data_IF_448616518515
#
_entry.id   IF_448616518515
#
_cell.length_a   1.000
_cell.length_b   1.000
_cell.length_c   1.000
_cell.angle_alpha   90.00
_cell.angle_beta   90.00
_cell.angle_gamma   90.00
#
_symmetry.space_group_name_H-M   'P 1'
#
loop_
_entity.id
_entity.type
_entity.pdbx_description
1 polymer ?
#
# COMPACT_ATOMS: atom_id res chain seq x y z
N UNK A 1 -5.23 3.54 13.56
CA UNK A 1 -3.77 3.33 14.73
C UNK A 1 -2.85 2.56 14.01
N UNK A 2 -1.45 3.31 13.70
CA UNK A 2 -0.48 2.93 13.10
C UNK A 2 0.64 2.29 14.04
N UNK A 3 1.19 0.83 13.54
CA UNK A 3 2.28 0.95 14.23
C UNK A 3 3.78 0.07 13.14
N UNK A 4 4.92 0.54 13.47
CA UNK A 4 6.13 0.51 12.57
C UNK A 4 7.13 0.01 13.43
N UNK A 5 8.05 -1.10 13.22
CA UNK A 5 9.15 -1.63 13.83
C UNK A 5 9.72 -2.17 12.95
N UNK A 6 11.47 -1.79 12.96
CA UNK A 6 12.29 -2.13 12.47
C UNK A 6 12.53 -4.16 13.21
N UNK A 7 12.50 -4.92 12.21
CA UNK A 7 12.57 -6.25 12.13
C UNK A 7 13.72 -6.75 11.92
N UNK A 8 14.90 -5.88 11.33
CA UNK A 8 16.29 -6.09 11.14
C UNK A 8 17.18 -6.92 12.09
N UNK A 9 16.99 -6.88 13.48
CA UNK A 9 17.53 -7.14 14.65
C UNK A 9 17.06 -7.94 15.31
N UNK A 10 15.38 -8.19 15.12
CA UNK A 10 14.56 -9.07 16.29
C UNK A 10 13.21 -9.30 15.37
N UNK A 11 13.06 -11.12 15.51
CA UNK A 11 12.20 -11.51 14.81
C UNK A 11 10.94 -10.44 14.67
N UNK A 12 10.16 -10.80 13.60
CA UNK A 12 8.96 -9.91 13.11
C UNK A 12 7.79 -10.51 14.62
N UNK A 13 7.66 -12.05 14.77
CA UNK A 13 6.66 -12.09 15.82
C UNK A 13 6.86 -11.58 17.13
N UNK A 14 8.00 -11.17 17.38
CA UNK A 14 8.25 -10.63 19.29
C UNK A 14 8.25 -8.97 18.93
N UNK A 15 8.36 -8.76 17.74
CA UNK A 15 7.32 -7.09 17.65
C UNK A 15 5.99 -6.77 17.32
N UNK A 16 5.31 -7.80 17.02
CA UNK A 16 4.13 -8.00 16.48
C UNK A 16 2.75 -8.52 18.32
N UNK A 17 3.70 -9.17 18.73
CA UNK A 17 3.35 -10.33 19.86
C UNK A 17 2.11 -9.96 20.21
N UNK A 18 2.19 -8.38 20.87
CA UNK A 18 0.62 -7.61 21.79
C UNK A 18 -0.12 -7.17 20.84
N UNK A 19 0.15 -7.35 19.10
CA UNK A 19 -0.58 -6.63 18.33
C UNK A 19 -2.45 -6.08 18.46
N UNK A 20 -2.96 -7.17 18.92
CA UNK A 20 -3.91 -7.59 18.94
C UNK A 20 -4.65 -7.05 20.42
N UNK A 21 -3.85 -6.46 21.29
CA UNK A 21 -4.50 -5.87 22.62
C UNK A 21 -3.80 -4.64 22.08
N UNK A 22 -3.22 -4.10 21.23
CA UNK A 22 -2.65 -2.94 21.20
C UNK A 22 -3.56 -1.85 19.94
N UNK A 23 -3.72 -2.87 19.05
CA UNK A 23 -4.69 -2.81 17.52
C UNK A 23 -6.07 -3.21 17.83
N UNK A 24 -7.27 -2.63 17.94
CA UNK A 24 -8.43 -2.66 17.66
C UNK A 24 -9.18 -2.62 16.68
N UNK A 25 -9.78 -3.29 15.41
CA UNK A 25 -10.95 -3.09 14.41
C UNK A 25 -10.88 -4.14 13.75
N UNK A 26 -12.22 -3.63 12.70
CA UNK A 26 -12.78 -4.76 12.12
C UNK A 26 -11.72 -4.94 10.57
N UNK A 27 -10.85 -4.12 9.99
CA UNK A 27 -9.99 -4.16 9.02
C UNK A 27 -8.38 -3.66 9.23
N UNK A 28 -7.44 -4.08 8.51
CA UNK A 28 -6.05 -3.65 8.71
C UNK A 28 -5.19 -4.29 7.66
N UNK A 29 -4.37 -3.44 7.05
CA UNK A 29 -3.54 -3.49 6.25
C UNK A 29 -1.88 -3.67 6.47
N UNK A 30 -1.30 -4.27 6.41
CA UNK A 30 0.65 -4.39 6.74
C UNK A 30 1.44 -4.72 5.66
N UNK A 31 2.26 -4.46 5.83
CA UNK A 31 3.65 -4.61 4.83
C UNK A 31 4.62 -5.26 5.59
N UNK A 32 5.39 -5.83 4.96
CA UNK A 32 7.26 -5.83 5.19
C UNK A 32 7.62 -5.22 4.22
N UNK A 33 8.68 -4.44 4.17
CA UNK A 33 9.38 -4.36 3.27
C UNK A 33 11.00 -3.57 3.93
N UNK A 34 11.75 -3.73 3.13
CA UNK A 34 13.67 -3.34 3.21
C UNK A 34 13.56 -1.94 3.01
N UNK A 35 12.78 -1.59 2.70
CA UNK A 35 13.18 -0.32 2.14
C UNK A 35 12.57 0.99 2.58
N UNK A 36 11.50 0.96 2.79
CA UNK A 36 10.04 2.32 2.72
C UNK A 36 9.57 2.08 4.19
N UNK A 37 9.37 3.02 5.08
CA UNK A 37 8.70 2.43 6.02
C UNK A 37 6.79 2.52 5.84
N UNK A 38 6.16 1.73 5.71
CA UNK A 38 4.97 1.23 5.25
C UNK A 38 4.10 0.71 6.89
N UNK A 39 2.66 0.35 6.36
CA UNK A 39 1.62 1.31 5.60
C UNK A 39 1.95 2.96 5.65
N UNK A 40 1.25 3.68 5.04
CA UNK A 40 1.68 5.66 5.14
C UNK A 40 -0.04 5.40 5.45
N UNK A 41 0.20 6.40 6.58
CA UNK A 41 -1.39 6.89 6.90
C UNK A 41 -1.57 8.55 6.57
N UNK A 42 -2.93 8.50 5.42
CA UNK A 42 -3.10 9.45 4.22
C UNK A 42 -4.10 10.30 4.48
N UNK A 43 -3.70 11.70 4.73
CA UNK A 43 -5.20 12.71 4.57
C UNK A 43 -5.36 13.44 3.64
N UNK A 44 -6.15 13.36 2.59
CA UNK A 44 -6.05 14.23 1.16
C UNK A 44 -7.80 14.45 0.97
N UNK A 45 -7.88 14.93 0.10
CA UNK A 45 -9.32 15.30 -0.61
C UNK A 45 -10.26 14.09 -0.84
N UNK A 46 -9.56 12.80 -1.16
CA UNK A 46 -10.22 11.40 -1.36
C UNK A 46 -10.70 10.69 -0.02
N UNK A 47 -10.18 11.41 1.41
CA UNK A 47 -10.10 11.05 2.54
C UNK A 47 -9.48 10.61 3.47
N UNK A 48 -9.56 10.10 4.95
CA UNK A 48 -8.52 8.74 5.18
C UNK A 48 -8.39 8.08 5.06
N UNK A 49 -7.07 7.12 4.45
CA UNK A 49 -6.68 6.19 4.34
C UNK A 49 -4.80 5.50 4.52
N UNK A 50 -4.81 4.74 4.82
CA UNK A 50 -3.87 3.78 4.47
C UNK A 50 -3.40 3.06 3.56
N UNK A 51 -2.13 2.85 2.80
CA UNK A 51 -1.58 3.00 1.68
C UNK A 51 -0.28 2.18 1.92
N UNK A 52 -0.09 0.76 1.06
CA UNK A 52 0.61 -0.03 0.67
C UNK A 52 1.41 -0.05 -0.38
N UNK A 53 2.35 0.15 -0.77
CA UNK A 53 2.90 -0.12 -2.10
C UNK A 53 4.22 -0.88 -2.34
N UNK A 54 4.00 -1.55 -2.94
CA UNK A 54 5.12 -2.68 -3.34
C UNK A 54 5.25 -2.82 -5.01
N UNK A 55 6.68 -2.27 -5.11
CA UNK A 55 6.90 -2.29 -6.19
C UNK A 55 8.92 -1.20 -7.14
N UNK A 56 8.34 -0.55 -7.82
CA UNK A 56 9.94 -0.15 -8.60
C UNK A 56 9.55 1.26 -9.03
N UNK A 57 9.95 2.31 -9.00
CA UNK A 57 9.97 3.72 -9.67
C UNK A 57 11.42 4.10 -10.11
N UNK A 58 11.51 3.91 -11.53
CA UNK A 58 12.74 4.46 -12.07
C UNK A 58 12.81 5.56 -12.45
N UNK A 59 11.43 6.45 -12.44
CA UNK A 59 11.59 7.49 -12.67
C UNK A 59 11.32 8.56 -11.75
N UNK A 60 11.32 8.47 -10.16
CA UNK A 60 10.93 8.77 -9.11
C UNK A 60 11.60 10.40 -8.98
N UNK A 61 12.18 11.00 -9.35
CA UNK A 61 13.30 12.17 -9.35
C UNK A 61 12.36 13.28 -9.67
N UNK A 62 11.91 12.32 -11.01
CA UNK A 62 11.14 13.43 -12.26
C UNK A 62 9.54 13.51 -11.88
N UNK A 63 9.33 12.48 -10.85
CA UNK A 63 7.90 12.52 -10.39
C UNK A 63 7.98 13.69 -9.53
N UNK A 64 8.90 13.65 -8.95
CA UNK A 64 9.05 14.88 -7.57
C UNK A 64 8.64 15.91 -8.09
N UNK A 65 9.93 15.98 -9.02
CA UNK A 65 10.43 17.70 -9.45
C UNK A 65 9.16 18.38 -9.89
N UNK A 66 8.36 17.26 -10.66
CA UNK A 66 7.32 17.72 -11.52
C UNK A 66 5.78 17.91 -10.37
N UNK A 67 6.10 17.05 -9.09
CA UNK A 67 4.89 17.26 -8.28
C UNK A 67 5.40 18.75 -7.55
N UNK A 68 6.48 18.67 -7.28
CA UNK A 68 6.77 19.89 -6.36
C UNK A 68 6.55 21.40 -7.43
N UNK A 69 7.12 21.06 -8.49
CA UNK A 69 6.88 22.62 -9.59
C UNK A 69 5.40 22.62 -9.44
N UNK A 70 4.54 22.22 -9.47
CA UNK A 70 2.86 22.52 -10.15
C UNK A 70 2.30 22.67 -8.48
N UNK A 71 2.41 21.49 -7.53
CA UNK A 71 1.32 21.68 -6.43
C UNK A 71 2.25 22.55 -5.10
N UNK A 72 3.35 22.85 -5.12
CA UNK A 72 3.35 23.97 -3.75
C UNK A 72 3.81 23.55 -2.83
N UNK A 73 3.44 21.87 -2.88
CA UNK A 73 3.43 20.54 -2.28
C UNK A 73 4.93 20.72 -1.12
N UNK A 74 4.78 19.25 -0.49
CA UNK A 74 5.92 18.93 0.32
C UNK A 74 6.29 17.40 0.08
N UNK A 75 7.30 16.89 0.68
CA UNK A 75 6.92 15.40 0.73
C UNK A 75 7.51 15.23 2.47
N UNK A 76 6.79 14.69 3.15
CA UNK A 76 7.36 14.67 4.43
C UNK A 76 7.68 13.06 5.23
N UNK A 77 7.60 12.09 4.37
CA UNK A 77 7.88 10.97 4.53
C UNK A 77 9.25 10.49 4.01
N UNK A 78 10.35 10.78 5.03
CA UNK A 78 11.92 10.36 4.03
C UNK A 78 12.05 9.49 4.74
N UNK A 79 13.53 8.78 3.62
CA UNK A 79 13.92 7.58 4.35
C UNK A 79 15.39 7.43 3.58
N UNK A 80 16.24 7.56 4.73
CA UNK A 80 18.19 8.47 4.03
C UNK A 80 18.49 8.64 3.47
N UNK A 81 17.43 10.22 3.28
CA UNK A 81 17.76 10.83 2.21
C UNK A 81 16.85 11.20 0.91
N UNK A 82 16.52 10.05 0.49
CA UNK A 82 15.52 10.04 -0.51
C UNK A 82 13.92 10.29 -0.11
N UNK A 83 12.79 10.51 -0.91
CA UNK A 83 11.31 10.62 -0.56
C UNK A 83 11.12 9.09 -0.80
N UNK A 84 10.29 8.49 0.42
CA UNK A 84 9.63 7.22 0.53
C UNK A 84 8.64 7.42 -0.82
N UNK A 85 8.56 6.26 -1.44
CA UNK A 85 7.96 5.83 -2.84
C UNK A 85 6.39 5.30 -2.78
N UNK A 86 6.18 5.12 -1.58
CA UNK A 86 5.17 5.22 -1.04
C UNK A 86 4.47 6.55 -0.95
N UNK A 87 4.77 7.55 -0.34
CA UNK A 87 4.35 8.85 -0.48
C UNK A 87 4.12 9.80 -1.90
N UNK A 88 5.42 9.18 -2.84
CA UNK A 88 5.25 9.10 -4.25
C UNK A 88 4.12 9.00 -4.70
N UNK A 89 3.65 7.92 -4.78
CA UNK A 89 2.45 7.26 -5.24
C UNK A 89 1.13 8.05 -5.12
N UNK A 90 1.49 7.60 -3.42
CA UNK A 90 -0.09 8.72 -2.53
C UNK A 90 -0.33 10.05 -3.65
N UNK A 91 0.77 10.64 -3.78
CA UNK A 91 0.93 12.45 -4.33
C UNK A 91 0.07 12.19 -5.59
N UNK A 92 0.26 11.04 -6.30
CA UNK A 92 0.36 10.91 -7.88
C UNK A 92 -1.52 10.67 -7.68
N UNK A 93 -1.85 9.50 -6.88
CA UNK A 93 -3.43 9.10 -6.44
C UNK A 93 -4.08 10.34 -6.33
N UNK A 94 -3.52 11.02 -4.85
CA UNK A 94 -4.29 12.54 -4.80
C UNK A 94 -4.63 13.45 -5.95
N UNK A 95 -3.94 13.42 -6.88
CA UNK A 95 -4.34 14.08 -8.35
C UNK A 95 -5.40 13.96 -8.87
N UNK A 96 -5.97 12.66 -8.81
CA UNK A 96 -7.64 12.58 -8.97
C UNK A 96 -8.81 12.64 -8.23
N UNK A 97 -9.81 12.76 -8.67
CA UNK A 97 -10.83 12.77 -7.60
C UNK A 97 -11.56 11.60 -7.05
N UNK A 98 -11.23 10.52 -7.80
CA UNK A 98 -11.24 9.06 -7.22
C UNK A 98 -10.54 8.00 -6.97
N UNK A 99 -10.39 6.91 -6.06
CA UNK A 99 -8.88 6.19 -6.06
C UNK A 99 -8.63 5.54 -7.24
N UNK A 100 -9.79 5.34 -8.41
CA UNK A 100 -9.91 4.75 -9.21
C UNK A 100 -9.00 4.91 -10.16
N UNK A 101 -9.44 6.35 -10.54
CA UNK A 101 -8.69 7.12 -11.76
C UNK A 101 -7.23 7.32 -11.07
N UNK A 102 -6.92 7.56 -9.69
CA UNK A 102 -5.53 7.83 -8.88
C UNK A 102 -4.78 7.05 -9.34
N UNK A 103 -5.49 5.63 -8.83
CA UNK A 103 -4.37 4.20 -9.12
C UNK A 103 -4.07 4.41 -10.68
N UNK A 104 -5.11 4.32 -11.67
CA UNK A 104 -4.97 4.11 -12.49
C UNK A 104 -3.92 5.37 -12.96
N UNK A 105 -3.58 6.99 -13.22
CA UNK A 105 -3.19 7.66 -13.40
C UNK A 105 -1.53 7.67 -12.44
N UNK A 106 -1.14 6.90 -11.22
CA UNK A 106 -0.28 6.94 -10.69
C UNK A 106 0.60 5.56 -11.35
N UNK A 107 -0.65 4.33 -11.84
CA UNK A 107 -0.09 3.03 -13.07
C UNK A 107 0.86 3.88 -14.42
N UNK A 108 -0.28 4.61 -14.60
CA UNK A 108 0.41 5.17 -16.34
C UNK A 108 2.06 5.89 -15.93
N UNK A 109 2.17 6.90 -14.83
CA UNK A 109 3.08 8.12 -14.51
C UNK A 109 4.11 6.77 -14.37
N UNK A 110 4.44 6.09 -13.66
CA UNK A 110 5.29 5.17 -13.01
C UNK A 110 5.71 4.43 -14.19
N UNK A 111 7.14 4.63 -14.56
CA UNK A 111 8.15 4.04 -15.38
C UNK A 111 9.02 2.88 -14.29
N UNK A 112 8.04 1.41 -14.08
CA UNK A 112 8.52 0.33 -13.77
C UNK A 112 6.62 -0.60 -13.15
N UNK A 113 6.79 -0.79 -11.40
CA UNK A 113 5.95 -1.89 -11.42
C UNK A 113 5.07 -1.01 -10.54
N UNK A 114 3.53 -0.93 -10.30
CA UNK A 114 2.57 -0.73 -9.38
C UNK A 114 1.96 -1.03 -8.71
N UNK A 115 2.12 -2.33 -7.82
CA UNK A 115 0.98 -3.15 -6.87
C UNK A 115 0.78 -1.93 -5.61
N UNK A 116 -0.50 -1.68 -5.69
CA UNK A 116 -1.24 -0.87 -4.28
C UNK A 116 -2.41 -1.58 -3.62
N UNK A 117 -1.83 -1.55 -2.35
CA UNK A 117 -3.25 -1.54 -1.47
C UNK A 117 -3.16 -0.60 -0.69
N UNK A 118 -5.17 -0.38 -0.34
CA UNK A 118 -5.40 0.90 0.14
C UNK A 118 -6.42 0.05 1.20
N UNK A 119 -6.62 0.97 2.38
CA UNK A 119 -7.17 1.00 2.87
C UNK A 119 -7.99 1.96 3.58
N UNK A 120 -9.40 2.20 3.80
CA UNK A 120 -10.11 3.18 3.77
C UNK A 120 -10.48 3.74 5.25
N UNK A 121 -11.10 4.75 5.44
CA UNK A 121 -11.91 4.85 7.00
C UNK A 121 -12.92 4.24 7.12
N UNK A 122 -14.01 4.14 5.88
CA UNK A 122 -14.82 3.00 6.27
C UNK A 122 -14.57 1.60 6.56
N UNK A 123 -13.11 1.23 6.28
CA UNK A 123 -12.97 -0.41 6.35
C UNK A 123 -12.76 -1.02 5.11
N UNK A 124 -13.13 -0.10 3.91
CA UNK A 124 -12.93 -0.53 2.47
C UNK A 124 -11.31 -0.78 1.85
N UNK A 125 -11.37 -2.20 1.18
CA UNK A 125 -10.39 -2.83 0.46
C UNK A 125 -10.24 -2.26 -0.83
N UNK A 126 -8.96 -1.43 -1.31
CA UNK A 126 -9.04 -1.50 -3.00
C UNK A 126 -7.44 -1.85 -2.70
N UNK A 127 -7.20 -2.84 -3.68
CA UNK A 127 -6.25 -3.73 -4.23
C UNK A 127 -6.19 -2.86 -5.85
N UNK A 128 -4.50 -3.07 -6.29
CA UNK A 128 -4.55 -3.06 -7.79
C UNK A 128 -3.37 -3.33 -7.99
N UNK A 129 -3.37 -4.47 -9.06
CA UNK A 129 -2.18 -5.34 -9.65
C UNK A 129 -1.45 -4.55 -10.77
N UNK A 130 -0.54 -4.28 -10.59
CA UNK A 130 0.62 -3.36 -11.70
C UNK A 130 0.12 -3.54 -12.79
N UNK A 131 1.00 -2.69 -13.99
CA UNK A 131 0.22 -3.37 -15.71
C UNK A 131 1.11 -4.35 -16.27
N UNK A 132 2.31 -4.69 -15.63
CA UNK A 132 2.56 -5.78 -16.29
C UNK A 132 2.35 -7.07 -15.07
N UNK A 133 2.17 -6.85 -14.21
CA UNK A 133 1.00 -8.47 -13.41
C UNK A 133 2.57 -9.27 -13.25
N UNK A 134 3.48 -8.43 -12.45
CA UNK A 134 4.34 -9.23 -12.01
C UNK A 134 4.17 -9.88 -10.96
N UNK A 135 3.52 -9.01 -10.03
CA UNK A 135 3.16 -10.26 -8.59
C UNK A 135 1.64 -10.32 -8.85
N UNK A 136 1.30 -11.47 -8.17
CA UNK A 136 -0.25 -11.82 -7.98
C UNK A 136 -0.64 -10.90 -7.45
N UNK A 137 -1.82 -10.79 -7.38
CA UNK A 137 -2.40 -10.29 -6.04
C UNK A 137 -4.19 -10.82 -5.70
N UNK A 138 -4.12 -11.67 -4.88
CA UNK A 138 -5.01 -12.61 -4.88
C UNK A 138 -5.78 -12.48 -3.17
N UNK A 139 -7.44 -12.51 -3.91
CA UNK A 139 -8.91 -12.02 -2.90
C UNK A 139 -8.66 -13.79 -2.39
N UNK A 140 -9.22 -13.58 -0.69
CA UNK A 140 -9.35 -15.10 -0.33
C UNK A 140 -11.00 -14.13 0.49
N UNK A 141 -11.43 -15.07 0.58
CA UNK A 141 -13.26 -15.31 1.66
C UNK A 141 -13.52 -15.90 2.45
N UNK A 142 -13.75 -15.69 3.92
CA UNK A 142 -14.46 -16.88 4.62
C UNK A 142 -15.59 -16.15 5.12
N UNK A 143 -16.31 -16.77 5.88
CA UNK A 143 -17.66 -16.34 6.66
C UNK A 143 -17.51 -14.87 7.30
N UNK A 144 -16.22 -14.58 7.56
CA UNK A 144 -15.91 -13.39 8.71
C UNK A 144 -15.44 -12.24 7.66
N UNK A 145 -14.98 -12.71 6.34
CA UNK A 145 -14.67 -11.09 5.47
C UNK A 145 -13.72 -11.71 4.25
N UNK A 146 -13.32 -10.70 3.89
CA UNK A 146 -11.97 -10.94 2.86
C UNK A 146 -10.58 -10.60 3.26
N UNK A 147 -9.94 -11.38 2.70
CA UNK A 147 -8.60 -11.13 2.88
C UNK A 147 -7.64 -11.06 1.36
N UNK A 148 -6.72 -9.89 0.95
CA UNK A 148 -6.18 -9.79 -0.11
C UNK A 148 -4.65 -10.52 0.34
N UNK A 149 -3.74 -10.20 -0.58
CA UNK A 149 -2.34 -10.75 -0.81
C UNK A 149 -1.69 -11.13 -1.67
N UNK A 150 -0.57 -11.25 -1.82
CA UNK A 150 0.28 -11.46 -3.05
C UNK A 150 0.63 -13.33 -2.74
N UNK A 151 0.29 -14.00 -1.57
CA UNK A 151 0.48 -15.70 -1.91
C UNK A 151 -0.79 -16.34 -1.03
N UNK A 152 -1.37 -17.16 -1.58
CA UNK A 152 -2.81 -17.61 -1.29
C UNK A 152 -2.31 -18.54 -0.14
N UNK A 153 -1.16 -19.00 0.27
CA UNK A 153 -0.99 -20.23 1.41
C UNK A 153 -0.97 -19.22 2.38
N UNK A 154 -0.65 -17.87 2.76
CA UNK A 154 -1.22 -17.46 4.37
C UNK A 154 -2.36 -17.24 4.55
N UNK A 155 -3.22 -16.88 3.73
CA UNK A 155 -4.69 -16.54 3.91
C UNK A 155 -5.29 -17.95 3.79
N UNK A 156 -5.13 -18.95 2.88
CA UNK A 156 -5.69 -20.62 3.15
C UNK A 156 -5.03 -21.04 4.63
N UNK A 157 -4.27 -20.97 5.46
CA UNK A 157 -4.03 -21.32 6.69
C UNK A 157 -5.10 -21.09 7.95
N UNK A 158 -5.59 -19.60 7.57
CA UNK A 158 -6.38 -19.14 8.24
C UNK A 158 -7.77 -18.74 7.94
N UNK A 159 -7.98 -19.71 7.13
CA UNK A 159 -9.78 -20.95 6.51
C UNK A 159 -10.28 -19.76 5.61
N UNK A 160 -9.53 -19.02 4.92
CA UNK A 160 -9.76 -18.58 3.57
C UNK A 160 -9.51 -19.57 2.65
N UNK A 161 -10.48 -19.12 1.43
CA UNK A 161 -10.89 -19.78 0.06
C UNK A 161 -10.47 -18.64 -0.78
N UNK A 162 -9.75 -19.67 -2.20
CA UNK A 162 -9.40 -18.46 -3.27
C UNK A 162 -10.75 -18.02 -3.72
N UNK A 163 -10.89 -16.70 -3.89
CA UNK A 163 -12.16 -15.78 -4.58
C UNK A 163 -11.72 -15.66 -5.86
N UNK A 164 -10.78 -14.82 -6.05
CA UNK A 164 -10.17 -13.75 -7.44
C UNK A 164 -8.87 -13.85 -7.48
N UNK A 165 -8.07 -13.65 -8.56
CA UNK A 165 -6.84 -13.39 -9.00
C UNK A 165 -6.88 -11.97 -9.61
N UNK A 166 -6.39 -11.01 -9.61
CA UNK A 166 -6.78 -9.79 -10.03
C UNK A 166 -5.89 -9.99 -11.34
N UNK A 167 -6.87 -9.52 -12.29
CA UNK A 167 -5.50 -9.30 -13.93
C UNK A 167 -4.43 -8.24 -13.76
N UNK A 168 -3.23 -7.80 -14.45
CA UNK A 168 -2.78 -6.69 -14.76
C UNK A 168 -3.39 -5.36 -15.18
N UNK A 169 -3.37 -4.19 -14.57
CA UNK A 169 -3.75 -2.88 -15.14
C UNK A 169 -4.56 -2.59 -13.88
#
# INVERSE_FOLDING_TARGET
QRKIHNIENSPFRTKFEHIFEEMRGSAAIGCISDSDAQPLLIRSSLGTYALCFIGIINNAESLIERYLSFSGGHFGAMNGGAVNSTEIVAALINQKSSFADGIHFAQEEIEGTASILILTEDGSIIAARDKVGRLPVLAGRNEYGFCISFESFAYKKLGFEDEKELGPG
#
